data_IF_579495641568
#
_entry.id   IF_579495641568
#
_cell.length_a   1.000
_cell.length_b   1.000
_cell.length_c   1.000
_cell.angle_alpha   90.00
_cell.angle_beta   90.00
_cell.angle_gamma   90.00
#
_symmetry.space_group_name_H-M   'P 1'
#
loop_
_entity.id
_entity.type
_entity.pdbx_description
1 polymer ?
#
# COMPACT_ATOMS: atom_id res chain seq x y z
N UNK A 1 -16.73 -14.12 15.14
CA UNK A 1 -15.66 -14.15 14.09
C UNK A 1 -15.61 -12.82 13.97
N UNK A 2 -14.59 -12.48 14.51
CA UNK A 2 -13.63 -11.32 13.99
C UNK A 2 -13.73 -10.66 12.53
N UNK A 3 -14.08 -9.77 12.34
CA UNK A 3 -14.15 -8.70 10.93
C UNK A 3 -13.06 -7.43 11.31
N UNK A 4 -12.13 -8.42 10.55
CA UNK A 4 -10.71 -6.88 10.47
C UNK A 4 -10.45 -6.62 8.59
N UNK A 5 -10.05 -6.02 8.61
CA UNK A 5 -9.29 -6.06 7.43
C UNK A 5 -7.81 -4.73 7.49
N UNK A 6 -7.02 -5.14 7.23
CA UNK A 6 -5.71 -4.62 6.93
C UNK A 6 -4.84 -3.88 5.88
N UNK A 7 -5.82 -3.97 5.29
CA UNK A 7 -4.97 -3.61 3.87
C UNK A 7 -6.20 -2.79 2.78
N UNK A 8 -6.00 -1.44 3.04
CA UNK A 8 -7.35 -0.37 2.54
C UNK A 8 -6.69 0.59 2.27
N UNK A 9 -7.05 0.89 1.11
CA UNK A 9 -6.67 2.29 0.28
C UNK A 9 -8.01 3.16 0.25
N UNK A 10 -7.65 4.48 0.22
CA UNK A 10 -8.23 5.80 0.29
C UNK A 10 -7.86 7.07 -0.76
N UNK A 11 -9.04 7.77 -1.18
CA UNK A 11 -8.82 9.09 -1.76
C UNK A 11 -7.25 9.92 -2.03
N UNK A 12 -6.59 9.54 -0.41
CA UNK A 12 -5.71 10.15 -0.16
C UNK A 12 -4.24 9.20 -1.07
N UNK A 13 -4.41 8.09 -1.76
CA UNK A 13 -3.41 7.55 -2.79
C UNK A 13 -4.08 7.44 -3.97
N UNK A 14 -4.39 6.06 -4.47
CA UNK A 14 -5.46 5.32 -5.66
C UNK A 14 -6.33 5.03 -5.17
N UNK A 15 -7.22 4.93 -3.92
CA UNK A 15 -8.54 4.31 -3.62
C UNK A 15 -9.23 5.80 -3.67
N UNK A 16 -10.48 4.38 -3.52
CA UNK A 16 -11.86 5.32 -4.71
C UNK A 16 -12.99 5.97 -2.97
N UNK A 17 -12.80 6.08 -2.34
CA UNK A 17 -13.41 6.75 -0.78
C UNK A 17 -12.59 6.80 -0.47
N UNK A 18 -13.19 7.95 0.67
CA UNK A 18 -12.66 8.64 1.83
C UNK A 18 -12.00 7.95 3.04
N UNK A 19 -11.47 7.88 3.21
CA UNK A 19 -11.25 7.15 5.09
C UNK A 19 -12.52 7.08 5.45
N UNK A 20 -13.42 8.06 5.64
CA UNK A 20 -14.81 8.56 6.57
C UNK A 20 -15.51 7.18 6.23
N UNK A 21 -15.86 7.29 4.74
CA UNK A 21 -16.70 6.64 4.23
C UNK A 21 -16.66 5.20 4.59
N UNK A 22 -15.05 5.17 4.20
CA UNK A 22 -14.75 3.46 4.61
C UNK A 22 -14.97 2.90 6.15
N UNK A 23 -14.56 4.23 7.37
CA UNK A 23 -15.08 3.92 8.76
C UNK A 23 -16.66 3.62 8.84
N UNK A 24 -17.27 4.27 7.98
CA UNK A 24 -18.61 4.36 8.57
C UNK A 24 -19.18 3.25 8.06
N UNK A 25 -18.81 2.53 6.63
CA UNK A 25 -19.21 1.83 5.65
C UNK A 25 -19.12 0.15 6.85
N UNK A 26 -17.31 -0.12 7.56
CA UNK A 26 -16.99 -1.06 8.30
C UNK A 26 -17.82 -1.12 9.72
N UNK A 27 -18.17 -0.11 10.08
CA UNK A 27 -19.15 -0.11 11.33
C UNK A 27 -20.69 -0.48 10.73
N UNK A 28 -21.07 -0.50 10.05
CA UNK A 28 -22.35 -0.89 9.56
C UNK A 28 -22.43 -2.54 9.08
N UNK A 29 -21.41 -2.69 8.51
CA UNK A 29 -21.03 -3.99 8.72
C UNK A 29 -20.74 -4.55 9.93
N UNK A 30 -19.97 -4.35 10.70
CA UNK A 30 -20.02 -5.03 12.32
C UNK A 30 -18.09 -5.05 11.90
N UNK A 31 -17.68 -4.68 11.37
CA UNK A 31 -16.35 -4.60 11.57
C UNK A 31 -15.66 -4.71 12.90
N UNK A 32 -15.08 -4.94 13.59
CA UNK A 32 -13.98 -4.76 14.73
C UNK A 32 -12.90 -4.04 14.74
N UNK A 33 -12.05 -4.25 13.86
CA UNK A 33 -10.70 -3.47 13.23
C UNK A 33 -10.29 -2.80 11.75
N UNK A 34 -9.98 -1.77 11.53
CA UNK A 34 -9.64 -1.48 10.16
C UNK A 34 -8.60 -0.81 10.10
N UNK A 35 -7.88 -1.38 9.09
CA UNK A 35 -6.31 -0.59 9.27
C UNK A 35 -6.45 0.18 7.66
N UNK A 36 -6.03 1.72 7.45
CA UNK A 36 -5.52 1.88 6.30
C UNK A 36 -4.54 1.85 5.98
N UNK A 37 -3.86 1.35 5.15
CA UNK A 37 -2.54 1.25 4.19
C UNK A 37 -2.11 1.74 2.59
N UNK A 38 -2.36 3.08 2.55
CA UNK A 38 -2.49 3.62 1.48
C UNK A 38 -0.71 3.13 1.00
N UNK A 39 -0.33 3.64 -0.34
CA UNK A 39 1.07 3.29 -0.88
C UNK A 39 1.74 4.37 -0.46
N UNK A 40 3.04 3.89 -0.16
CA UNK A 40 4.20 4.63 -0.13
C UNK A 40 5.30 4.00 -1.52
N UNK A 41 5.39 4.42 -2.37
CA UNK A 41 6.16 3.86 -3.74
C UNK A 41 6.50 4.64 -4.79
N UNK A 42 7.05 4.78 -5.64
CA UNK A 42 7.71 5.27 -6.92
C UNK A 42 6.61 5.81 -7.91
N UNK A 43 5.56 5.12 -8.06
CA UNK A 43 4.10 5.57 -9.01
C UNK A 43 3.39 6.32 -8.28
N UNK A 44 2.82 6.27 -6.69
CA UNK A 44 1.84 6.40 -5.92
C UNK A 44 2.56 7.08 -4.69
N UNK A 45 2.76 7.90 -4.27
CA UNK A 45 3.32 8.93 -3.19
C UNK A 45 2.29 9.91 -2.05
N UNK A 46 1.62 8.68 -1.64
CA UNK A 46 0.99 9.88 -0.51
C UNK A 46 1.73 11.12 0.38
N UNK A 47 0.51 12.29 0.46
CA UNK A 47 0.79 13.33 1.69
C UNK A 47 0.80 12.26 2.55
N UNK A 48 2.00 12.32 3.49
CA UNK A 48 2.10 11.63 4.57
C UNK A 48 1.62 12.05 5.84
N UNK A 49 1.97 13.22 5.90
CA UNK A 49 1.28 14.19 7.35
C UNK A 49 -0.19 14.66 7.02
N UNK A 50 -0.56 14.78 5.73
CA UNK A 50 -2.23 14.89 5.29
C UNK A 50 -2.35 13.40 5.88
N UNK A 51 -2.21 12.66 5.51
CA UNK A 51 -2.50 10.98 6.03
C UNK A 51 -2.54 10.84 7.50
N UNK A 52 -1.93 10.91 8.18
CA UNK A 52 -1.61 10.64 9.58
C UNK A 52 -2.88 11.66 10.12
N UNK A 53 -3.26 12.71 9.45
CA UNK A 53 -3.38 13.84 10.28
C UNK A 53 -5.45 13.11 9.89
N UNK A 54 -5.57 13.03 9.31
CA UNK A 54 -6.95 12.21 8.76
C UNK A 54 -7.40 10.86 9.61
N UNK A 55 -5.85 10.19 9.81
CA UNK A 55 -6.38 8.68 10.69
C UNK A 55 -6.32 9.37 11.89
N UNK A 56 -5.53 10.31 12.62
CA UNK A 56 -5.76 10.62 13.59
C UNK A 56 -6.86 11.27 13.83
N UNK A 57 -7.58 11.86 12.98
CA UNK A 57 -9.14 12.67 13.48
C UNK A 57 -9.46 11.28 13.63
N UNK A 58 -9.71 10.72 12.65
CA UNK A 58 -11.27 9.03 12.69
C UNK A 58 -10.69 8.76 13.79
N UNK A 59 -9.39 8.27 14.47
CA UNK A 59 -9.12 7.76 15.37
C UNK A 59 -9.48 7.50 16.78
N UNK A 60 -9.83 9.65 17.00
CA UNK A 60 -10.96 10.15 17.82
C UNK A 60 -11.81 10.19 17.86
N UNK A 61 -12.48 9.85 16.90
CA UNK A 61 -14.05 10.46 16.54
C UNK A 61 -14.73 8.94 16.81
N UNK A 62 -14.35 7.62 16.20
CA UNK A 62 -13.91 6.74 16.24
C UNK A 62 -13.93 5.02 16.87
N UNK A 63 -13.00 5.52 17.53
CA UNK A 63 -11.64 4.59 18.06
C UNK A 63 -12.21 3.73 19.32
N UNK A 64 -13.70 4.55 20.14
CA UNK A 64 -14.49 3.99 20.94
C UNK A 64 -15.55 2.98 20.20
N UNK A 65 -15.68 2.50 19.03
CA UNK A 65 -16.87 2.02 18.18
C UNK A 65 -15.73 0.55 17.38
N UNK A 66 -14.57 1.31 16.39
CA UNK A 66 -13.87 0.27 15.63
C UNK A 66 -12.65 1.00 16.13
N UNK A 67 -12.03 -0.31 16.13
CA UNK A 67 -10.40 -0.14 16.60
C UNK A 67 -9.39 0.66 14.70
N UNK A 68 -9.04 1.59 14.80
CA UNK A 68 -8.66 2.20 13.57
C UNK A 68 -7.20 1.88 13.71
N UNK A 69 -6.57 1.50 12.82
CA UNK A 69 -5.19 0.93 12.78
C UNK A 69 -4.46 2.08 11.49
N UNK A 70 -3.68 3.09 11.57
CA UNK A 70 -2.77 3.32 10.71
C UNK A 70 -1.45 3.03 10.14
N UNK A 71 -1.03 2.03 9.08
CA UNK A 71 -0.55 1.79 8.36
C UNK A 71 -0.20 2.27 7.07
N UNK A 72 1.19 2.03 6.72
CA UNK A 72 0.99 2.19 5.43
C UNK A 72 1.69 0.84 4.28
N UNK A 73 1.35 1.06 3.02
CA UNK A 73 1.72 -0.20 1.85
C UNK A 73 3.10 0.49 1.41
N UNK A 74 4.30 0.06 2.21
CA UNK A 74 5.88 0.69 1.49
C UNK A 74 6.17 -0.50 0.45
N UNK A 75 6.87 0.30 -0.34
CA UNK A 75 7.59 -0.35 -1.37
C UNK A 75 9.38 -0.30 -0.83
N UNK A 76 9.68 -1.36 -1.09
CA UNK A 76 10.84 -2.17 -0.62
C UNK A 76 11.96 -0.70 -1.15
N UNK A 77 11.92 -0.25 -2.01
CA UNK A 77 13.08 0.92 -2.08
C UNK A 77 12.78 2.13 -1.40
N UNK A 78 11.59 2.07 -0.20
CA UNK A 78 11.88 3.44 0.75
C UNK A 78 12.17 2.79 1.87
N UNK A 79 12.76 3.26 3.00
CA UNK A 79 12.86 3.18 4.28
C UNK A 79 11.35 3.28 5.08
N UNK A 80 11.30 2.57 6.15
CA UNK A 80 9.93 2.59 6.71
C UNK A 80 10.26 3.97 8.03
N UNK A 81 11.17 4.68 8.26
CA UNK A 81 11.80 6.04 8.62
C UNK A 81 11.05 7.29 7.65
N UNK A 82 10.57 7.05 6.66
CA UNK A 82 10.26 7.67 5.52
C UNK A 82 8.43 7.80 6.20
N UNK A 83 8.14 6.85 7.12
CA UNK A 83 6.61 6.97 7.26
C UNK A 83 6.32 6.83 8.99
N UNK A 84 6.82 7.74 9.72
CA UNK A 84 7.16 8.20 11.48
C UNK A 84 5.68 8.21 11.51
N UNK A 85 5.17 7.48 12.75
CA UNK A 85 3.85 6.76 13.46
C UNK A 85 3.12 5.97 13.02
N UNK A 86 3.95 5.25 11.54
CA UNK A 86 2.98 4.04 11.19
C UNK A 86 2.29 2.97 12.49
N UNK A 87 1.41 2.41 12.58
CA UNK A 87 1.50 1.79 13.41
C UNK A 87 1.76 -0.08 13.07
N UNK A 88 1.67 -0.08 11.77
CA UNK A 88 2.23 -1.20 10.72
C UNK A 88 2.58 -1.13 9.52
N UNK A 89 3.12 -1.98 8.90
CA UNK A 89 3.96 -1.78 7.43
C UNK A 89 3.65 -2.92 6.71
N UNK A 90 2.72 -3.02 5.47
CA UNK A 90 3.23 -3.87 4.55
C UNK A 90 4.10 -3.45 3.34
N UNK A 91 4.98 -4.98 3.67
CA UNK A 91 5.96 -4.76 2.56
C UNK A 91 5.37 -5.14 1.30
N UNK A 92 5.57 -4.35 0.18
CA UNK A 92 5.26 -4.41 -0.97
C UNK A 92 7.14 -4.19 -2.36
N UNK A 93 6.51 -5.01 -3.44
CA UNK A 93 7.51 -5.05 -4.20
C UNK A 93 6.26 -4.62 -5.57
N UNK A 94 6.38 -3.63 -5.73
CA UNK A 94 6.09 -2.94 -6.61
C UNK A 94 6.79 -2.85 -8.30
N UNK A 95 8.05 -2.18 -7.37
CA UNK A 95 9.06 -1.91 -8.91
C UNK A 95 10.24 -2.71 -8.70
N UNK A 96 11.00 -3.31 -9.52
CA UNK A 96 12.13 -4.19 -9.93
C UNK A 96 13.14 -3.07 -10.01
N UNK A 97 14.15 -3.00 -9.96
CA UNK A 97 15.54 -2.08 -10.54
C UNK A 97 16.45 -2.79 -11.40
N UNK A 98 16.27 -2.04 -13.04
CA UNK A 98 16.81 -2.54 -14.19
C UNK A 98 17.92 -1.68 -14.35
N UNK A 99 18.63 -1.55 -15.33
CA UNK A 99 19.74 -0.86 -15.71
C UNK A 99 19.21 0.28 -16.09
N UNK A 100 18.05 0.73 -16.71
CA UNK A 100 16.96 1.56 -16.77
C UNK A 100 16.64 2.58 -15.75
N UNK A 101 16.76 2.08 -14.48
CA UNK A 101 15.86 2.90 -13.45
C UNK A 101 14.68 1.61 -12.71
N UNK A 102 14.13 2.27 -12.00
CA UNK A 102 12.72 1.24 -11.42
C UNK A 102 11.72 0.63 -12.99
N UNK A 103 11.42 -0.05 -12.46
CA UNK A 103 10.07 -0.80 -14.03
C UNK A 103 9.24 -1.40 -12.84
N UNK A 104 7.72 -0.41 -12.95
CA UNK A 104 6.78 -1.81 -12.34
C UNK A 104 6.20 -2.93 -12.43
N UNK A 105 6.24 -3.75 -11.82
CA UNK A 105 5.95 -4.76 -12.03
C UNK A 105 4.55 -5.55 -11.90
N UNK A 106 3.65 -3.87 -11.46
CA UNK A 106 2.05 -4.69 -11.60
C UNK A 106 1.08 -3.67 -11.91
N UNK A 107 1.72 -3.17 -12.85
CA UNK A 107 0.65 -1.98 -13.65
C UNK A 107 -0.01 -2.67 -14.24
N UNK A 108 0.73 -2.65 -15.75
CA UNK A 108 -0.17 -3.48 -17.10
C UNK A 108 0.95 -4.98 -17.54
N UNK A 109 0.19 -6.12 -18.35
CA UNK A 109 0.52 -6.88 -18.96
C UNK A 109 1.74 -6.59 -19.65
N UNK A 110 1.52 -5.29 -20.29
CA UNK A 110 2.67 -5.12 -21.73
C UNK A 110 3.46 -4.44 -20.71
N UNK A 111 3.56 -3.32 -19.79
CA UNK A 111 4.39 -3.20 -18.91
C UNK A 111 5.56 -4.40 -18.47
N UNK A 112 4.97 -5.22 -17.70
CA UNK A 112 5.38 -6.48 -17.15
C UNK A 112 6.23 -7.58 -18.39
N UNK A 113 5.53 -6.96 -19.71
CA UNK A 113 6.44 -8.09 -20.67
C UNK A 113 6.82 -7.30 -21.16
N UNK A 114 7.02 -6.13 -21.74
CA UNK A 114 8.56 -4.95 -21.78
C UNK A 114 9.67 -5.06 -20.69
N UNK A 115 9.32 -5.49 -19.34
CA UNK A 115 10.23 -5.47 -18.50
C UNK A 115 11.05 -6.54 -19.00
N UNK A 116 9.92 -8.14 -18.78
CA UNK A 116 10.93 -9.53 -18.70
C UNK A 116 11.88 -9.18 -20.39
N UNK A 117 11.56 -8.65 -21.66
CA UNK A 117 11.55 -8.99 -22.77
C UNK A 117 13.28 -8.09 -22.57
N UNK A 118 13.27 -6.33 -21.73
CA UNK A 118 14.63 -5.99 -22.05
C UNK A 118 15.39 -6.04 -21.25
N UNK A 119 14.59 -6.47 -19.81
CA UNK A 119 15.62 -6.70 -18.19
C UNK A 119 15.92 -8.09 -18.43
N UNK A 120 15.20 -9.16 -18.83
CA UNK A 120 15.49 -10.40 -18.32
C UNK A 120 15.13 -11.80 -19.58
N UNK A 121 15.19 -11.00 -21.31
CA UNK A 121 15.72 -11.54 -22.20
C UNK A 121 14.85 -12.20 -22.36
N UNK A 122 13.48 -12.34 -22.14
CA UNK A 122 11.97 -13.01 -22.40
C UNK A 122 12.09 -14.30 -21.08
N UNK A 123 13.09 -14.59 -20.23
CA UNK A 123 13.10 -15.51 -19.52
C UNK A 123 11.83 -15.19 -18.38
N UNK A 124 11.10 -15.17 -17.94
CA UNK A 124 9.70 -15.22 -17.20
C UNK A 124 10.62 -15.46 -15.92
N UNK A 125 10.56 -16.49 -16.01
CA UNK A 125 11.96 -17.16 -14.69
C UNK A 125 12.46 -16.55 -13.82
N UNK A 126 13.16 -15.61 -14.68
CA UNK A 126 14.27 -14.82 -14.32
C UNK A 126 13.78 -13.57 -13.03
N UNK A 127 12.83 -13.16 -14.56
CA UNK A 127 11.93 -12.37 -13.50
C UNK A 127 11.91 -12.49 -12.47
N UNK A 128 10.66 -13.61 -12.51
CA UNK A 128 9.97 -13.98 -10.96
C UNK A 128 11.03 -14.52 -10.30
N UNK A 129 12.21 -14.99 -10.35
CA UNK A 129 13.31 -15.18 -9.29
C UNK A 129 13.58 -13.86 -8.99
N UNK A 130 13.94 -12.50 -9.45
CA UNK A 130 14.35 -11.20 -9.71
C UNK A 130 13.43 -10.62 -8.28
N UNK A 131 12.29 -10.84 -8.68
CA UNK A 131 11.12 -9.95 -7.76
C UNK A 131 10.98 -11.00 -6.49
N UNK A 132 11.16 -12.13 -6.45
CA UNK A 132 10.89 -12.96 -4.82
C UNK A 132 12.27 -12.66 -4.26
N UNK A 133 13.51 -12.51 -4.84
CA UNK A 133 15.01 -12.41 -3.81
C UNK A 133 14.81 -11.00 -3.55
N UNK A 134 13.99 -10.25 -3.96
CA UNK A 134 13.54 -8.53 -3.55
C UNK A 134 12.68 -8.85 -2.40
N UNK A 135 11.79 -9.40 -2.18
CA UNK A 135 10.98 -8.99 -1.54
C UNK A 135 11.17 -10.13 -0.07
#
# INVERSE_FOLDING_TARGET
MLKANYHTHTVLCDGKNTAEEMVKRALDLGFEHLGFSGHMDPGVHMDWPIYVAEVRRLQGIYGERLDILMGVELDIVYDPSCCPEAEYVIGSTHFLPTDEGLMAVDWTYEVLQQLCLESFGGDWYALARAYYERG
#
